data_IF_181720201088
#
_entry.id   IF_181720201088
#
_cell.length_a   1.000
_cell.length_b   1.000
_cell.length_c   1.000
_cell.angle_alpha   90.00
_cell.angle_beta   90.00
_cell.angle_gamma   90.00
#
_symmetry.space_group_name_H-M   'P 1'
#
loop_
_entity.id
_entity.type
_entity.pdbx_description
1 polymer ?
#
# COMPACT_ATOMS: atom_id res chain seq x y z
N UNK A 1 43.14 37.77 -10.36
CA UNK A 1 42.73 37.05 -9.08
C UNK A 1 41.45 36.25 -9.45
N UNK A 2 41.57 34.84 -9.89
CA UNK A 2 40.28 34.36 -10.35
C UNK A 2 39.13 34.08 -9.53
N UNK A 3 37.52 34.53 -9.46
CA UNK A 3 36.47 34.06 -9.21
C UNK A 3 36.49 32.21 -8.99
N UNK A 4 36.04 31.91 -7.96
CA UNK A 4 35.44 30.63 -7.39
C UNK A 4 34.12 30.61 -6.61
N UNK A 5 32.83 30.45 -6.94
CA UNK A 5 32.09 29.69 -7.69
C UNK A 5 31.40 29.23 -6.14
N UNK A 6 29.74 29.47 -6.63
CA UNK A 6 28.92 29.07 -5.52
C UNK A 6 28.77 28.02 -5.45
N UNK A 7 28.65 27.44 -3.47
CA UNK A 7 28.38 26.93 -3.30
C UNK A 7 26.89 25.85 -3.26
N UNK A 8 26.66 25.43 -4.16
CA UNK A 8 25.08 25.08 -4.50
C UNK A 8 24.84 24.02 -3.72
N UNK A 9 24.38 24.24 -2.26
CA UNK A 9 23.59 23.26 -1.27
C UNK A 9 22.44 22.45 -1.78
N UNK A 10 22.72 21.35 -2.10
CA UNK A 10 21.37 20.38 -3.06
C UNK A 10 20.49 20.48 -1.48
N UNK A 11 19.43 21.16 -1.38
CA UNK A 11 18.50 20.84 -0.54
C UNK A 11 17.68 19.23 -1.07
N UNK A 12 17.87 18.16 -0.42
CA UNK A 12 17.46 16.93 -0.67
C UNK A 12 16.07 17.02 0.47
N UNK A 13 14.87 17.34 -0.37
CA UNK A 13 13.17 17.35 0.14
C UNK A 13 12.47 16.11 0.13
N UNK A 14 12.90 15.31 1.52
CA UNK A 14 12.22 13.67 1.61
C UNK A 14 10.81 14.38 1.48
N UNK A 15 10.09 13.94 0.52
CA UNK A 15 8.55 13.57 0.09
C UNK A 15 8.60 12.49 0.88
N UNK A 16 8.02 12.16 2.23
CA UNK A 16 7.41 11.48 2.76
C UNK A 16 5.45 11.43 2.33
N UNK A 17 5.27 10.32 1.97
CA UNK A 17 4.01 10.22 1.08
C UNK A 17 3.39 9.70 2.70
N UNK A 18 1.80 10.24 2.72
CA UNK A 18 1.30 10.00 3.57
C UNK A 18 0.58 8.66 2.70
N UNK A 19 0.63 7.71 3.43
CA UNK A 19 0.11 6.36 3.02
C UNK A 19 -1.69 6.82 3.38
N UNK A 20 -2.87 6.70 2.69
CA UNK A 20 -3.83 6.14 3.10
C UNK A 20 -4.61 5.12 3.87
N UNK A 21 -5.27 5.41 5.20
CA UNK A 21 -5.46 4.65 6.58
C UNK A 21 -6.01 3.27 5.87
N UNK A 22 -7.10 3.73 4.50
CA UNK A 22 -7.67 2.71 3.51
C UNK A 22 -7.00 2.02 3.28
N UNK A 23 -5.76 2.09 2.49
CA UNK A 23 -4.91 1.61 2.14
C UNK A 23 -3.89 0.69 2.64
N UNK A 24 -3.44 1.49 4.31
CA UNK A 24 -2.58 0.60 5.06
C UNK A 24 -3.59 -0.41 5.59
N UNK A 25 -4.72 -0.63 5.82
CA UNK A 25 -5.42 -1.58 6.49
C UNK A 25 -5.27 -2.82 5.48
N UNK A 26 -5.20 -2.83 4.41
CA UNK A 26 -5.19 -4.03 3.72
C UNK A 26 -3.78 -4.42 3.10
N UNK A 27 -2.67 -2.92 3.38
CA UNK A 27 -1.32 -3.31 3.59
C UNK A 27 -1.46 -4.66 4.89
N UNK A 28 -1.53 -4.10 5.89
CA UNK A 28 -1.27 -5.32 6.98
C UNK A 28 -2.29 -6.20 6.96
N UNK A 29 -3.14 -6.39 6.74
CA UNK A 29 -4.37 -7.76 6.52
C UNK A 29 -3.50 -8.46 5.34
N UNK A 30 -3.26 -8.45 3.78
CA UNK A 30 -3.18 -9.18 2.64
C UNK A 30 -2.18 -9.65 2.65
N UNK A 31 -0.79 -9.45 3.58
CA UNK A 31 0.25 -10.36 3.77
C UNK A 31 -0.05 -12.10 4.50
N UNK A 32 -0.92 -11.72 5.59
CA UNK A 32 -0.98 -12.96 6.25
C UNK A 32 -1.77 -14.01 5.21
N UNK A 33 -3.17 -12.97 4.90
CA UNK A 33 -4.09 -13.82 3.97
C UNK A 33 -3.33 -14.46 2.87
N UNK A 34 -2.41 -13.78 2.34
CA UNK A 34 -1.86 -14.65 0.59
C UNK A 34 -0.65 -15.38 1.55
N UNK A 35 -0.72 -15.54 2.53
CA UNK A 35 0.90 -16.32 2.79
C UNK A 35 2.32 -15.58 2.18
N UNK A 36 2.51 -14.55 2.38
CA UNK A 36 3.27 -13.57 1.72
C UNK A 36 3.73 -12.63 2.11
N UNK A 37 5.26 -12.45 1.82
CA UNK A 37 6.01 -11.65 2.76
C UNK A 37 5.96 -10.28 2.44
N UNK A 38 5.49 -9.40 3.70
CA UNK A 38 4.69 -7.65 3.82
C UNK A 38 5.84 -6.78 2.28
N UNK A 39 6.80 -7.40 2.31
CA UNK A 39 7.55 -6.65 1.60
C UNK A 39 7.85 -6.97 -0.28
N UNK A 40 6.90 -8.08 -0.06
CA UNK A 40 6.75 -8.62 -1.64
C UNK A 40 5.17 -8.39 -2.04
N UNK A 41 4.24 -7.72 -1.17
CA UNK A 41 3.34 -7.21 -1.55
C UNK A 41 3.50 -6.02 -2.33
N UNK A 42 2.17 -5.57 -3.49
CA UNK A 42 1.86 -4.24 -3.82
C UNK A 42 0.22 -4.23 -3.65
N UNK A 43 -0.16 -3.11 -3.43
CA UNK A 43 -1.60 -2.46 -3.09
C UNK A 43 -1.92 -2.00 -4.39
N UNK A 44 -2.95 -2.17 -5.05
CA UNK A 44 -4.00 -1.35 -6.12
C UNK A 44 -5.00 -0.75 -5.47
N UNK A 45 -4.92 0.50 -5.49
CA UNK A 45 -6.53 1.03 -5.46
C UNK A 45 -6.85 0.91 -6.71
N UNK A 46 -8.29 0.16 -6.52
CA UNK A 46 -9.08 -0.43 -7.77
C UNK A 46 -10.67 0.94 -7.59
N UNK A 47 -11.47 0.81 -6.55
CA UNK A 47 -12.11 1.91 -6.51
C UNK A 47 -11.92 2.81 -4.96
N UNK A 48 -13.03 3.53 -4.73
CA UNK A 48 -12.69 3.89 -3.25
C UNK A 48 -12.68 3.37 -2.21
N UNK A 49 -13.48 1.93 -1.95
CA UNK A 49 -13.41 1.05 -1.34
C UNK A 49 -12.74 -0.11 -1.51
N UNK A 50 -12.27 -0.10 -2.64
CA UNK A 50 -12.11 -1.53 -3.46
C UNK A 50 -10.59 -1.59 -3.68
N UNK A 51 -9.61 -2.45 -2.90
CA UNK A 51 -8.11 -2.51 -3.00
C UNK A 51 -7.72 -4.51 -3.80
N UNK A 52 -6.61 -4.18 -4.78
CA UNK A 52 -5.90 -5.30 -5.30
C UNK A 52 -5.10 -5.31 -4.42
N UNK A 53 -4.84 -6.72 -3.86
CA UNK A 53 -3.60 -7.22 -3.47
C UNK A 53 -2.66 -7.99 -3.87
N UNK A 54 -1.67 -7.90 -4.63
CA UNK A 54 -0.60 -9.01 -5.18
C UNK A 54 0.91 -9.13 -5.26
N UNK A 55 1.16 -10.06 -5.01
CA UNK A 55 2.90 -10.75 -4.18
C UNK A 55 2.78 -12.02 -4.58
N UNK A 56 3.74 -12.61 -4.51
CA UNK A 56 4.44 -14.29 -4.11
C UNK A 56 3.52 -15.04 -5.22
N UNK A 57 3.28 -14.91 -6.22
CA UNK A 57 2.36 -15.29 -7.35
C UNK A 57 1.05 -15.70 -7.01
N UNK A 58 0.12 -14.81 -6.24
CA UNK A 58 -1.10 -14.80 -5.56
C UNK A 58 -1.39 -13.20 -5.47
N UNK A 59 -2.99 -12.96 -5.78
CA UNK A 59 -3.63 -11.74 -6.10
C UNK A 59 -4.82 -12.06 -5.21
N UNK A 60 -5.61 -11.01 -5.19
CA UNK A 60 -6.88 -10.89 -4.03
C UNK A 60 -7.49 -9.82 -4.20
N UNK A 61 -8.90 -9.70 -4.29
CA UNK A 61 -9.59 -8.09 -3.75
C UNK A 61 -9.87 -8.25 -2.41
N UNK A 62 -9.83 -6.87 -1.96
CA UNK A 62 -10.57 -6.71 -0.74
C UNK A 62 -11.91 -5.32 -0.91
N UNK A 63 -12.84 -5.06 -0.24
CA UNK A 63 -13.80 -4.52 0.33
C UNK A 63 -13.95 -3.55 1.00
N UNK A 64 -13.19 -2.80 1.92
CA UNK A 64 -13.08 -2.06 3.36
C UNK A 64 -14.63 -1.56 3.88
N UNK A 65 -14.51 -2.25 4.49
CA UNK A 65 -15.82 -2.16 5.77
C UNK A 65 -15.71 -1.16 6.54
N UNK A 66 -16.74 -0.47 7.17
CA UNK A 66 -16.92 0.97 8.38
C UNK A 66 -16.72 1.82 7.30
N UNK A 67 -16.15 3.11 8.85
CA UNK A 67 -16.39 4.50 8.54
C UNK A 67 -14.81 4.90 8.00
N UNK A 68 -14.43 4.20 7.70
CA UNK A 68 -12.48 4.56 7.60
C UNK A 68 -12.23 6.05 7.48
N UNK A 69 -12.71 6.35 8.10
CA UNK A 69 -12.67 8.40 8.60
C UNK A 69 -10.99 8.48 9.22
N UNK A 70 -10.58 7.53 9.97
CA UNK A 70 -9.22 8.34 10.15
C UNK A 70 -8.47 7.42 11.25
N UNK A 71 -7.77 7.91 12.46
CA UNK A 71 -6.80 6.60 12.94
C UNK A 71 -8.05 6.42 14.46
N UNK A 72 -8.17 5.05 14.90
CA UNK A 72 -9.23 4.62 15.67
C UNK A 72 -10.71 4.30 14.92
N UNK A 73 -10.56 5.06 13.91
CA UNK A 73 -11.96 4.37 13.17
C UNK A 73 -12.41 3.39 13.07
N UNK A 74 -13.23 2.65 12.87
CA UNK A 74 -13.29 0.89 12.30
C UNK A 74 -13.09 0.79 11.15
N UNK A 75 -12.14 0.06 10.38
CA UNK A 75 -12.02 0.19 9.34
C UNK A 75 -11.12 -1.55 8.82
N UNK A 76 -12.28 -2.38 8.51
CA UNK A 76 -11.78 -3.61 7.84
C UNK A 76 -11.55 -3.86 6.25
N UNK A 77 -10.79 -4.70 6.10
CA UNK A 77 -10.45 -5.12 4.88
C UNK A 77 -10.70 -6.65 5.09
N UNK A 78 -11.84 -6.95 3.74
CA UNK A 78 -12.51 -8.07 3.93
C UNK A 78 -12.46 -8.84 2.46
N UNK A 79 -11.51 -9.38 2.52
CA UNK A 79 -11.36 -10.54 1.50
C UNK A 79 -12.44 -11.09 0.51
N UNK A 80 -12.59 -10.21 -1.08
CA UNK A 80 -13.27 -10.82 -2.00
C UNK A 80 -13.09 -11.74 -3.34
N UNK A 81 -12.32 -12.24 -2.80
CA UNK A 81 -11.75 -12.98 -3.79
C UNK A 81 -11.54 -14.97 -2.77
N UNK A 82 -12.08 -15.87 -3.55
CA UNK A 82 -11.29 -17.24 -3.46
C UNK A 82 -9.56 -17.00 -3.66
N UNK A 83 -8.74 -17.80 -3.02
CA UNK A 83 -7.69 -17.33 -3.57
C UNK A 83 -7.36 -18.43 -4.58
N UNK A 84 -7.44 -17.58 -5.63
CA UNK A 84 -6.71 -18.58 -7.04
C UNK A 84 -5.16 -18.73 -7.02
N UNK A 85 -5.10 -20.21 -6.80
CA UNK A 85 -3.68 -19.88 -7.10
C UNK A 85 -3.57 -20.39 -8.57
N UNK A 86 -2.59 -19.20 -8.90
CA UNK A 86 -2.65 -19.41 -10.72
C UNK A 86 -1.58 -20.83 -11.16
N UNK A 87 -1.93 -21.93 -11.12
CA UNK A 87 -1.47 -22.80 -11.76
C UNK A 87 -0.87 -22.27 -13.10
N UNK A 88 0.71 -22.60 -12.78
CA UNK A 88 1.43 -22.21 -13.81
C UNK A 88 0.95 -22.95 -15.04
#
# INVERSE_FOLDING_TARGET
>A
MGRKLIWSSILVTLLSGCTSLMEETVSKRAPFDLNCDAKSMTIHQLDRRTYGASGCNRRATYILEGPCAGPGSPCVAVMNSTVDEKKL
#
